data_IF_358876386949
#
_entry.id   IF_358876386949
#
_cell.length_a   1.000
_cell.length_b   1.000
_cell.length_c   1.000
_cell.angle_alpha   90.00
_cell.angle_beta   90.00
_cell.angle_gamma   90.00
#
_symmetry.space_group_name_H-M   'P 1'
#
loop_
_entity.id
_entity.type
_entity.pdbx_description
1 polymer ?
#
# COMPACT_ATOMS: atom_id res chain seq x y z
N UNK A 1 46.80 2.91 18.39
CA UNK A 1 46.04 3.23 16.67
C UNK A 1 45.15 1.77 16.93
N UNK A 2 44.09 2.02 17.26
CA UNK A 2 42.73 1.22 17.59
C UNK A 2 41.58 1.61 17.08
N UNK A 3 40.74 0.54 15.88
CA UNK A 3 39.44 0.75 15.49
C UNK A 3 38.71 2.25 14.89
N UNK A 4 39.33 2.16 13.89
CA UNK A 4 37.96 2.99 12.36
C UNK A 4 36.98 1.80 12.19
N UNK A 5 36.45 1.00 12.47
CA UNK A 5 35.29 0.09 12.30
C UNK A 5 34.01 0.87 12.91
N UNK A 6 34.02 1.73 13.30
CA UNK A 6 32.45 2.39 13.75
C UNK A 6 32.08 3.32 12.10
N UNK A 7 32.31 2.78 10.86
CA UNK A 7 32.42 3.20 9.45
C UNK A 7 31.21 2.29 9.18
N UNK A 8 29.97 2.21 8.97
CA UNK A 8 28.80 1.71 8.03
C UNK A 8 27.91 0.97 8.75
N UNK A 9 27.38 1.16 9.79
CA UNK A 9 25.95 0.44 10.11
C UNK A 9 25.22 1.02 8.63
N UNK A 10 25.37 0.33 7.62
CA UNK A 10 24.23 0.96 7.16
C UNK A 10 22.70 0.76 7.40
N UNK A 11 22.45 2.02 8.03
CA UNK A 11 20.85 2.06 8.42
C UNK A 11 19.89 1.44 8.26
N UNK A 12 18.97 0.17 8.97
CA UNK A 12 18.68 -0.90 8.75
C UNK A 12 17.78 -0.99 8.90
N UNK A 13 16.53 -0.89 7.61
CA UNK A 13 14.97 -0.69 7.76
C UNK A 13 14.69 -1.24 8.68
N UNK A 14 13.51 -0.68 9.51
CA UNK A 14 13.06 -1.24 10.80
C UNK A 14 12.32 -2.59 11.00
N UNK A 15 12.21 -3.31 11.58
CA UNK A 15 11.87 -4.53 10.98
C UNK A 15 10.43 -4.89 10.77
N UNK A 16 9.39 -3.74 11.96
CA UNK A 16 8.10 -3.86 10.93
C UNK A 16 7.93 -3.17 9.73
N UNK A 17 8.37 -2.26 9.71
CA UNK A 17 8.32 -1.56 8.22
C UNK A 17 9.16 -2.66 6.88
N UNK A 18 9.47 -3.12 7.49
CA UNK A 18 10.06 -4.82 6.46
C UNK A 18 8.83 -5.78 6.21
N UNK A 19 8.41 -5.78 7.48
CA UNK A 19 7.13 -6.81 7.43
C UNK A 19 6.00 -6.40 6.41
N UNK A 20 5.87 -4.68 6.65
CA UNK A 20 5.16 -4.26 6.01
C UNK A 20 5.03 -3.82 4.39
N UNK A 21 6.21 -3.87 3.95
CA UNK A 21 6.73 -3.79 2.56
C UNK A 21 6.42 -4.89 2.15
N UNK A 22 6.31 -6.10 2.61
CA UNK A 22 5.96 -7.75 2.38
C UNK A 22 4.24 -7.95 2.23
N UNK A 23 3.72 -7.66 3.25
CA UNK A 23 2.25 -7.25 3.01
C UNK A 23 1.92 -6.29 1.91
N UNK A 24 2.53 -5.23 1.52
CA UNK A 24 1.99 -4.18 0.29
C UNK A 24 2.50 -4.94 -0.94
N UNK A 25 3.53 -5.73 -0.92
CA UNK A 25 3.59 -6.78 -2.24
C UNK A 25 2.94 -7.44 -2.19
N UNK A 26 2.84 -8.53 -1.00
CA UNK A 26 1.88 -9.95 -0.89
C UNK A 26 -0.01 -9.58 -1.64
N UNK A 27 -0.24 -8.41 -1.20
CA UNK A 27 -1.04 -7.59 -1.11
C UNK A 27 -1.47 -6.89 -2.80
N UNK A 28 -0.72 -6.24 -3.21
CA UNK A 28 -0.35 -5.83 -4.58
C UNK A 28 -0.52 -7.32 -5.46
N UNK A 29 0.20 -8.11 -5.10
CA UNK A 29 0.01 -9.24 -6.02
C UNK A 29 -1.07 -10.18 -6.32
N UNK A 30 -2.02 -10.30 -4.92
CA UNK A 30 -3.04 -10.84 -5.17
C UNK A 30 -4.28 -9.87 -6.36
N UNK A 31 -3.86 -8.46 -6.04
CA UNK A 31 -5.07 -7.49 -6.71
C UNK A 31 -4.10 -7.73 -8.08
N UNK A 32 -2.99 -7.91 -8.51
CA UNK A 32 -2.24 -8.24 -9.77
C UNK A 32 -3.11 -9.56 -10.95
N UNK A 33 -3.24 -10.50 -9.89
CA UNK A 33 -3.95 -11.71 -10.19
C UNK A 33 -5.35 -11.97 -10.18
N UNK A 34 -6.25 -10.81 -9.14
CA UNK A 34 -7.73 -10.81 -9.84
C UNK A 34 -7.63 -10.12 -11.09
N UNK A 35 -6.97 -9.07 -10.88
CA UNK A 35 -7.47 -7.99 -12.07
C UNK A 35 -7.04 -8.74 -13.42
N UNK A 36 -5.77 -9.71 -13.39
CA UNK A 36 -5.63 -11.07 -14.89
C UNK A 36 -6.61 -11.91 -14.16
N UNK A 37 -7.00 -12.36 -13.53
CA UNK A 37 -7.93 -13.38 -13.90
C UNK A 37 -9.51 -12.76 -14.15
N UNK A 38 -10.16 -11.59 -13.95
CA UNK A 38 -11.05 -10.58 -14.71
C UNK A 38 -10.94 -10.17 -15.28
N UNK A 39 -9.76 -10.17 -16.34
CA UNK A 39 -9.22 -9.88 -18.07
C UNK A 39 -8.98 -11.60 -18.88
N UNK A 40 -8.87 -12.33 -18.11
CA UNK A 40 -9.04 -13.73 -18.83
C UNK A 40 -10.49 -14.05 -18.90
N UNK A 41 -11.23 -13.35 -17.78
CA UNK A 41 -12.67 -14.62 -17.37
C UNK A 41 -13.94 -13.57 -17.40
N UNK A 42 -13.80 -12.38 -17.55
CA UNK A 42 -15.16 -11.30 -17.49
C UNK A 42 -14.91 -10.42 -18.44
N UNK A 43 -16.42 -10.51 -18.90
CA UNK A 43 -17.02 -9.57 -20.41
C UNK A 43 -16.27 -7.70 -19.85
N UNK A 44 -16.32 -7.73 -18.71
CA UNK A 44 -16.01 -6.36 -18.18
C UNK A 44 -14.09 -6.75 -17.60
N UNK A 45 -13.81 -5.35 -17.89
CA UNK A 45 -12.39 -5.49 -17.57
C UNK A 45 -12.28 -4.55 -16.30
N UNK A 46 -11.48 -5.41 -15.29
CA UNK A 46 -11.97 -4.56 -13.91
C UNK A 46 -10.31 -4.34 -13.59
N UNK A 47 -9.89 -3.36 -13.28
CA UNK A 47 -8.14 -3.30 -12.48
C UNK A 47 -8.27 -3.07 -11.14
N UNK A 48 -7.64 -3.85 -10.73
CA UNK A 48 -7.69 -3.58 -8.48
C UNK A 48 -6.37 -2.65 -8.41
N UNK A 49 -7.42 -1.75 -8.27
CA UNK A 49 -6.29 -0.47 -7.58
C UNK A 49 -4.75 -0.60 -6.87
N UNK A 50 -5.21 -1.69 -5.97
CA UNK A 50 -3.88 -2.35 -5.09
C UNK A 50 -3.09 -2.98 -5.36
N UNK A 51 -2.95 -3.11 -7.23
CA UNK A 51 -1.68 -3.75 -8.10
C UNK A 51 -0.62 -2.22 -7.29
N UNK A 52 -1.09 -1.12 -6.84
CA UNK A 52 -0.05 0.20 -6.65
C UNK A 52 0.10 -0.23 -5.30
N UNK A 53 0.26 -1.41 -5.03
CA UNK A 53 0.83 -1.54 -3.41
C UNK A 53 2.33 -2.72 -3.66
N UNK A 54 2.04 -3.51 -4.92
CA UNK A 54 3.47 -3.91 -5.14
C UNK A 54 4.11 -3.24 -5.35
N UNK A 55 4.19 -1.84 -6.14
CA UNK A 55 5.57 -0.65 -6.42
C UNK A 55 6.12 -0.02 -4.85
N UNK A 56 4.68 0.33 -3.92
CA UNK A 56 4.72 1.10 -2.88
C UNK A 56 5.93 0.18 -1.66
N UNK A 57 5.62 -0.95 -1.68
CA UNK A 57 6.19 -2.29 -0.70
C UNK A 57 7.42 -2.19 -1.70
N UNK A 58 7.75 -2.60 -2.75
CA UNK A 58 9.11 -2.20 -3.53
C UNK A 58 9.81 -0.97 -2.81
N UNK A 59 9.17 0.27 -3.36
CA UNK A 59 9.52 1.18 -2.78
C UNK A 59 10.51 1.63 -1.23
N UNK A 60 9.14 1.08 -0.26
CA UNK A 60 9.97 0.63 0.88
C UNK A 60 10.92 0.34 1.21
N UNK A 61 11.79 -1.33 0.46
CA UNK A 61 13.14 -1.74 0.52
C UNK A 61 13.99 -1.16 -0.05
N UNK A 62 13.31 -0.10 -1.40
CA UNK A 62 14.53 0.79 -1.73
C UNK A 62 15.08 1.80 -0.82
N UNK A 63 15.86 1.76 -0.07
CA UNK A 63 16.16 2.48 0.53
C UNK A 63 17.06 3.91 -0.30
N UNK A 64 16.09 4.83 -1.42
CA UNK A 64 16.27 6.06 -1.65
C UNK A 64 15.45 7.12 -1.48
N UNK A 65 16.12 8.18 -1.21
CA UNK A 65 14.93 9.28 -1.17
C UNK A 65 13.58 9.61 -1.89
N UNK A 66 14.11 8.96 -3.21
CA UNK A 66 13.34 8.99 -4.36
C UNK A 66 12.00 8.36 -4.47
N UNK A 67 11.97 6.69 -3.84
CA UNK A 67 11.55 6.01 -3.65
C UNK A 67 10.60 6.13 -2.17
N UNK A 68 11.18 6.50 -1.11
CA UNK A 68 10.54 7.55 -0.31
C UNK A 68 9.22 8.39 -0.55
N UNK A 69 9.46 9.34 -1.18
CA UNK A 69 8.75 9.87 -1.64
C UNK A 69 7.62 9.41 -2.72
N UNK A 70 8.02 8.69 -3.70
CA UNK A 70 7.38 7.72 -4.28
C UNK A 70 6.23 7.17 -3.83
N UNK A 71 6.77 6.36 -2.55
CA UNK A 71 5.68 5.28 -1.72
C UNK A 71 4.43 6.08 -1.21
N UNK A 72 5.11 7.27 -0.60
CA UNK A 72 4.18 8.65 -0.03
C UNK A 72 2.86 9.10 -1.05
N UNK A 73 3.39 9.30 -1.93
CA UNK A 73 2.44 9.64 -3.22
C UNK A 73 1.47 8.63 -3.56
N UNK A 74 1.72 7.31 -3.86
CA UNK A 74 1.09 6.43 -4.07
C UNK A 74 0.50 5.81 -3.20
N UNK A 75 1.05 5.83 -1.91
CA UNK A 75 -0.18 5.47 -0.49
C UNK A 75 -0.79 6.62 -0.22
N UNK A 76 -0.69 7.98 -0.57
CA UNK A 76 -1.87 9.07 -0.14
C UNK A 76 -2.96 8.94 -1.37
N UNK A 77 -2.60 8.22 -3.17
CA UNK A 77 -3.07 8.29 -4.26
C UNK A 77 -4.80 7.22 -2.97
N UNK A 78 -4.04 6.25 -3.16
CA UNK A 78 -4.57 5.17 -2.98
C UNK A 78 -5.45 5.11 -1.62
N UNK A 79 -5.17 6.50 -0.36
CA UNK A 79 -5.97 6.72 0.63
C UNK A 79 -7.34 7.30 0.65
N UNK A 80 -7.01 8.51 -0.36
CA UNK A 80 -7.65 9.35 -0.83
C UNK A 80 -8.85 8.66 -1.63
N UNK A 81 -8.27 7.64 -2.50
CA UNK A 81 -9.25 7.24 -3.48
C UNK A 81 -10.17 5.84 -2.80
N UNK A 82 -9.73 5.22 -1.47
CA UNK A 82 -10.92 4.57 -0.84
C UNK A 82 -11.30 5.51 0.03
N UNK A 83 -11.08 6.56 1.05
CA UNK A 83 -11.79 7.19 1.61
C UNK A 83 -13.01 8.10 0.46
N UNK A 84 -12.77 7.89 -0.58
CA UNK A 84 -13.33 8.46 -1.61
C UNK A 84 -14.92 7.55 -2.12
N UNK A 85 -14.49 6.23 -2.13
CA UNK A 85 -15.31 5.35 -2.47
C UNK A 85 -15.68 4.85 -1.22
N UNK A 86 -15.64 4.56 -0.14
CA UNK A 86 -16.24 4.59 0.75
C UNK A 86 -17.40 5.71 1.44
N UNK A 87 -17.34 6.75 1.20
CA UNK A 87 -18.19 8.36 0.94
C UNK A 87 -19.09 8.04 -0.02
N UNK A 88 -18.75 7.14 -0.96
CA UNK A 88 -20.03 7.37 -2.31
C UNK A 88 -20.56 6.48 -1.60
N UNK A 89 -20.26 4.91 -1.10
CA UNK A 89 -20.98 4.07 -1.10
C UNK A 89 -21.69 4.63 0.58
N UNK A 90 -21.24 5.46 1.26
CA UNK A 90 -22.23 5.93 2.58
C UNK A 90 -23.34 6.88 2.13
N UNK A 91 -22.66 7.52 1.21
CA UNK A 91 -23.51 8.72 0.66
C UNK A 91 -25.14 8.12 -0.49
N UNK A 92 -25.38 6.88 0.15
CA UNK A 92 -26.39 5.91 -0.61
C UNK A 92 -27.20 6.23 -1.79
N UNK A 93 -26.14 6.32 -2.92
CA UNK A 93 -26.30 6.00 -4.20
C UNK A 93 -26.30 4.61 -4.11
N UNK A 94 -27.54 3.98 -4.23
CA UNK A 94 -27.50 2.68 -4.78
C UNK A 94 -26.38 1.69 -5.26
N UNK A 95 -25.74 1.52 -5.12
CA UNK A 95 -24.14 1.14 -5.59
C UNK A 95 -24.03 0.28 -5.08
N UNK A 96 -24.43 -0.61 -3.80
CA UNK A 96 -24.11 -1.57 -3.02
C UNK A 96 -25.16 -2.15 -2.44
N UNK A 97 -26.11 -1.53 -2.26
CA UNK A 97 -27.79 -2.19 -1.61
C UNK A 97 -28.25 -3.40 -2.54
N UNK A 98 -28.03 -3.11 -4.41
CA UNK A 98 -28.12 -4.47 -5.42
C UNK A 98 -27.10 -4.99 -5.12
N UNK A 99 -25.69 -5.15 -4.80
CA UNK A 99 -24.73 -6.24 -4.66
C UNK A 99 -25.15 -7.31 -3.70
N UNK A 100 -24.32 -8.13 -3.91
CA UNK A 100 -24.71 -9.42 -3.21
C UNK A 100 -23.84 -9.35 -1.64
N UNK A 101 -23.94 -10.21 -0.60
CA UNK A 101 -23.33 -9.50 0.53
C UNK A 101 -22.29 -9.86 0.61
N UNK A 102 -22.13 -10.90 -0.09
CA UNK A 102 -20.53 -11.27 -0.33
C UNK A 102 -19.45 -10.35 -1.09
N UNK A 103 -19.89 -9.79 -2.01
CA UNK A 103 -19.33 -8.38 -2.96
C UNK A 103 -19.30 -7.20 -1.46
N UNK A 104 -20.61 -7.39 -1.09
CA UNK A 104 -20.40 -5.85 0.19
C UNK A 104 -19.20 -6.28 1.59
N UNK A 105 -19.27 -7.48 1.74
CA UNK A 105 -18.49 -7.67 3.25
C UNK A 105 -16.47 -7.60 1.92
N UNK A 106 -16.77 -8.23 1.25
CA UNK A 106 -15.43 -7.84 0.10
C UNK A 106 -14.74 -6.46 -0.03
N UNK A 107 -15.53 -5.40 -0.62
CA UNK A 107 -15.46 -4.04 -0.42
C UNK A 107 -15.17 -3.74 0.80
N UNK A 108 -16.02 -3.76 2.40
CA UNK A 108 -15.51 -3.34 3.30
C UNK A 108 -13.80 -3.95 3.57
N UNK A 109 -14.02 -5.23 3.86
CA UNK A 109 -12.81 -5.79 4.23
C UNK A 109 -11.14 -5.02 3.29
N UNK A 110 -11.73 -5.11 2.08
CA UNK A 110 -10.66 -4.63 1.59
C UNK A 110 -10.62 -2.90 1.93
N UNK A 111 -11.52 -2.06 1.41
CA UNK A 111 -12.03 -0.65 1.80
C UNK A 111 -10.69 -0.54 3.27
N UNK A 112 -11.15 -1.30 4.66
CA UNK A 112 -10.67 -1.23 5.81
C UNK A 112 -8.71 -1.72 5.64
N UNK A 113 -8.67 -2.46 4.83
CA UNK A 113 -7.28 -2.86 5.08
C UNK A 113 -6.60 -1.69 4.37
N UNK A 114 -6.82 -0.95 2.80
CA UNK A 114 -6.76 -0.54 2.23
C UNK A 114 -6.51 0.87 2.88
N UNK A 115 -7.29 1.16 3.79
CA UNK A 115 -7.50 2.88 4.52
C UNK A 115 -6.44 2.74 5.43
N UNK A 116 -6.26 1.58 6.40
CA UNK A 116 -5.08 1.36 7.57
C UNK A 116 -3.87 1.32 6.97
N UNK A 117 -3.82 0.47 6.21
CA UNK A 117 -2.76 0.09 5.47
C UNK A 117 -2.17 1.38 4.78
N UNK A 118 -2.51 1.97 3.71
CA UNK A 118 -2.23 3.39 3.54
C UNK A 118 -1.89 4.25 4.39
N UNK A 119 -2.72 4.48 5.51
CA UNK A 119 -2.68 5.38 6.75
C UNK A 119 -1.03 5.14 7.34
N UNK A 120 -1.30 4.06 7.91
CA UNK A 120 0.04 3.21 8.51
C UNK A 120 1.71 3.74 7.85
N UNK A 121 1.56 3.51 6.41
CA UNK A 121 2.55 3.47 5.70
C UNK A 121 2.78 5.41 5.26
N UNK A 122 1.82 6.15 5.73
CA UNK A 122 2.07 7.35 5.26
C UNK A 122 2.86 8.41 6.77
N UNK A 123 2.39 7.39 7.76
CA UNK A 123 2.66 7.71 9.12
C UNK A 123 4.06 7.42 9.10
N UNK A 124 4.48 6.01 9.22
CA UNK A 124 5.54 5.55 9.16
C UNK A 124 6.68 6.42 8.28
N UNK A 125 6.42 6.63 7.10
CA UNK A 125 7.58 7.03 6.00
C UNK A 125 7.87 8.64 6.22
N UNK A 126 6.97 9.11 7.04
CA UNK A 126 6.91 10.79 7.83
C UNK A 126 8.00 10.49 9.15
N UNK A 127 7.88 9.64 9.73
CA UNK A 127 8.40 9.28 11.01
C UNK A 127 10.22 9.85 10.78
N UNK A 128 10.90 10.58 12.08
CA UNK A 128 12.23 10.69 11.80
C UNK A 128 13.10 9.17 11.35
N UNK A 129 12.92 8.55 12.17
CA UNK A 129 13.39 7.19 12.37
C UNK A 129 13.69 6.72 10.57
N UNK A 130 12.72 6.55 9.87
CA UNK A 130 12.51 6.33 8.69
C UNK A 130 13.20 7.00 7.54
N UNK A 131 13.20 8.43 7.91
CA UNK A 131 13.75 9.27 6.63
C UNK A 131 14.97 9.15 6.94
N UNK A 132 15.73 9.11 8.04
CA UNK A 132 16.89 8.68 8.21
C UNK A 132 17.56 7.95 7.28
N UNK A 133 16.60 6.93 7.50
CA UNK A 133 17.05 5.38 6.83
C UNK A 133 17.27 5.66 5.42
N UNK A 134 16.61 6.45 4.99
CA UNK A 134 16.12 6.44 3.03
C UNK A 134 17.29 7.73 2.64
N UNK A 135 17.84 8.57 3.63
CA UNK A 135 19.06 9.67 3.62
C UNK A 135 20.66 9.04 3.54
N UNK A 136 20.47 7.74 3.95
CA UNK A 136 22.11 7.00 4.09
C UNK A 136 22.27 5.95 3.11
#
# INVERSE_FOLDING_TARGET
MANQNAGIEKSKLPKHLKIVSWAFIFLGFLALIETIYSLLNSPVFYINFFIVFIFVGFALIKKKELWRKFAISCSAVVLIFMIGNVLIVLSGKKTLSDLSAEIQITFWIQAILGIGASAYALWALQSKEVRKAFES
#
